data_IF_956810406812
#
_entry.id   IF_956810406812
#
_cell.length_a   1.000
_cell.length_b   1.000
_cell.length_c   1.000
_cell.angle_alpha   90.00
_cell.angle_beta   90.00
_cell.angle_gamma   90.00
#
_symmetry.space_group_name_H-M   'P 1'
#
loop_
_entity.id
_entity.type
_entity.pdbx_description
1 polymer ?
#
# COMPACT_ATOMS: atom_id res chain seq x y z
N UNK A 1 -16.03 -3.89 16.17
CA UNK A 1 -17.04 -4.72 15.10
C UNK A 1 -17.11 -6.18 15.50
N UNK A 2 -18.12 -7.15 15.70
CA UNK A 2 -18.28 -8.24 16.01
C UNK A 2 -18.52 -8.99 14.56
N UNK A 3 -18.30 -9.35 13.60
CA UNK A 3 -18.01 -9.84 12.48
C UNK A 3 -17.89 -11.67 12.22
N UNK A 4 -19.19 -12.28 11.62
CA UNK A 4 -18.98 -13.91 11.74
C UNK A 4 -18.23 -14.28 11.17
N UNK A 5 -17.66 -13.59 9.77
CA UNK A 5 -16.65 -14.06 9.13
C UNK A 5 -15.33 -13.35 9.07
N UNK A 6 -15.23 -12.97 10.05
CA UNK A 6 -13.69 -12.46 10.49
C UNK A 6 -12.43 -13.62 10.87
N UNK A 7 -11.64 -13.95 10.60
CA UNK A 7 -10.98 -15.23 10.86
C UNK A 7 -10.75 -15.32 12.63
N UNK A 8 -10.54 -16.28 12.92
CA UNK A 8 -10.49 -16.48 14.76
C UNK A 8 -9.67 -17.53 14.92
N UNK A 9 -8.39 -16.89 15.41
CA UNK A 9 -7.18 -18.05 15.76
C UNK A 9 -7.60 -18.82 16.96
N UNK A 10 -9.01 -18.87 17.67
CA UNK A 10 -9.07 -19.58 18.49
C UNK A 10 -9.88 -20.77 18.25
N UNK A 11 -10.67 -20.53 16.90
CA UNK A 11 -11.34 -21.57 15.97
C UNK A 11 -10.59 -22.09 15.19
N UNK A 12 -9.69 -21.59 14.69
CA UNK A 12 -8.20 -21.86 13.51
C UNK A 12 -7.70 -23.13 14.59
N UNK A 13 -7.29 -22.67 15.77
CA UNK A 13 -6.62 -23.90 16.88
C UNK A 13 -7.61 -24.91 17.34
N UNK A 14 -8.72 -24.95 17.62
CA UNK A 14 -9.62 -25.51 17.93
C UNK A 14 -9.46 -26.63 16.70
N UNK A 15 -9.72 -26.21 15.32
CA UNK A 15 -10.06 -27.10 14.27
C UNK A 15 -8.29 -27.41 13.89
N UNK A 16 -7.20 -27.63 14.40
CA UNK A 16 -6.05 -27.68 14.10
C UNK A 16 -5.99 -29.45 13.91
N UNK A 17 -7.25 -29.90 14.30
CA UNK A 17 -7.14 -31.53 14.16
C UNK A 17 -7.76 -31.82 12.48
N UNK A 18 -8.03 -30.82 12.26
CA UNK A 18 -8.25 -30.67 10.25
C UNK A 18 -7.16 -30.92 8.99
N UNK A 19 -7.20 -31.24 8.21
CA UNK A 19 -6.28 -31.89 6.94
C UNK A 19 -5.70 -30.37 6.23
N UNK A 20 -6.94 -29.46 6.37
CA UNK A 20 -6.21 -28.27 5.35
C UNK A 20 -7.05 -26.90 5.84
N UNK A 21 -6.77 -25.73 5.94
CA UNK A 21 -6.69 -24.88 6.25
C UNK A 21 -7.75 -24.47 5.42
N UNK A 22 -8.81 -23.67 5.53
CA UNK A 22 -9.65 -23.19 4.43
C UNK A 22 -9.23 -22.07 4.06
N UNK A 23 -9.59 -21.51 2.57
CA UNK A 23 -9.02 -20.50 1.45
C UNK A 23 -9.50 -19.30 2.80
N UNK A 24 -8.50 -18.45 2.82
CA UNK A 24 -8.88 -16.83 3.10
C UNK A 24 -9.54 -16.13 2.41
N UNK A 25 -10.77 -15.58 3.68
CA UNK A 25 -11.75 -15.10 2.52
C UNK A 25 -11.20 -13.83 2.51
N UNK A 26 -12.14 -13.01 0.94
CA UNK A 26 -11.58 -11.86 0.71
C UNK A 26 -12.62 -10.89 1.28
N UNK A 27 -13.68 -11.38 1.70
CA UNK A 27 -14.60 -10.32 2.54
C UNK A 27 -14.92 -10.85 3.92
N UNK A 28 -15.08 -9.84 4.91
CA UNK A 28 -15.82 -10.54 6.22
C UNK A 28 -17.04 -10.01 6.21
N UNK A 29 -17.59 -8.89 5.45
CA UNK A 29 -18.92 -8.14 5.79
C UNK A 29 -20.15 -8.88 5.86
N UNK A 30 -21.09 -9.10 6.53
CA UNK A 30 -22.32 -9.84 6.36
C UNK A 30 -23.29 -8.72 7.33
N UNK A 31 -24.09 -8.52 5.98
CA UNK A 31 -24.65 -7.10 6.46
C UNK A 31 -25.95 -7.24 7.44
N UNK A 32 -26.36 -8.74 7.70
CA UNK A 32 -27.65 -9.08 8.75
C UNK A 32 -27.12 -9.71 10.07
N UNK A 33 -25.74 -10.21 10.00
CA UNK A 33 -25.56 -10.38 11.06
C UNK A 33 -23.90 -9.71 11.65
N UNK A 34 -23.46 -9.02 11.17
CA UNK A 34 -22.67 -8.18 11.43
C UNK A 34 -22.80 -7.00 13.04
N UNK A 35 -22.07 -7.22 13.73
CA UNK A 35 -22.76 -6.19 15.12
C UNK A 35 -21.69 -5.14 14.83
N UNK A 36 -22.27 -3.36 15.23
CA UNK A 36 -21.40 -2.35 15.08
C UNK A 36 -21.33 -2.15 16.86
N UNK A 37 -20.44 -2.00 17.76
CA UNK A 37 -20.20 -1.67 18.85
C UNK A 37 -19.32 -0.71 18.96
N UNK A 38 -19.49 0.57 19.95
CA UNK A 38 -18.56 1.47 20.14
C UNK A 38 -18.06 1.05 21.92
N UNK A 39 -16.77 1.19 22.09
CA UNK A 39 -16.29 0.84 22.80
C UNK A 39 -15.22 2.09 23.34
N UNK A 40 -15.53 2.30 24.92
CA UNK A 40 -14.50 3.08 25.82
C UNK A 40 -14.18 3.04 26.79
N UNK A 41 -13.90 3.76 27.95
CA UNK A 41 -12.71 3.11 29.37
C UNK A 41 -13.93 2.26 30.03
N UNK A 42 -15.16 2.78 29.67
CA UNK A 42 -16.22 2.00 30.42
C UNK A 42 -16.85 0.89 29.73
N UNK A 43 -17.16 0.65 28.89
CA UNK A 43 -17.56 -0.74 28.51
C UNK A 43 -17.85 -0.40 26.83
N UNK A 44 -18.86 -1.43 26.45
CA UNK A 44 -18.79 -1.58 25.15
C UNK A 44 -20.86 -1.53 25.08
N UNK A 45 -21.30 -0.98 23.67
CA UNK A 45 -22.28 -0.90 23.64
C UNK A 45 -23.02 -0.68 21.96
N UNK A 46 -24.03 -1.48 21.71
CA UNK A 46 -24.38 -2.25 20.21
C UNK A 46 -24.84 -0.73 19.70
N UNK A 47 -24.67 -0.23 18.61
CA UNK A 47 -24.88 0.66 17.63
C UNK A 47 -25.89 0.35 16.73
N UNK A 48 -27.43 0.77 16.87
CA UNK A 48 -28.39 0.49 16.14
C UNK A 48 -28.91 1.37 14.95
N UNK A 49 -29.25 1.57 13.94
CA UNK A 49 -30.17 2.35 13.14
C UNK A 49 -29.33 2.20 11.77
N UNK A 50 -30.15 3.35 10.93
CA UNK A 50 -30.18 3.57 9.68
C UNK A 50 -28.52 4.18 9.21
N UNK A 51 -28.54 5.30 10.27
CA UNK A 51 -27.16 6.26 10.05
C UNK A 51 -25.68 5.20 10.19
N UNK A 52 -25.45 4.80 11.12
CA UNK A 52 -24.10 3.73 11.09
C UNK A 52 -24.06 3.35 9.91
N UNK A 53 -25.04 2.84 9.07
CA UNK A 53 -25.08 2.14 7.56
C UNK A 53 -24.30 3.26 6.58
N UNK A 54 -24.89 4.39 6.60
CA UNK A 54 -24.06 4.86 5.29
C UNK A 54 -22.64 5.06 5.87
N UNK A 55 -21.52 5.58 6.42
CA UNK A 55 -20.76 5.74 6.79
C UNK A 55 -19.75 4.58 6.33
N UNK A 56 -20.09 3.23 6.40
CA UNK A 56 -19.46 2.09 5.95
C UNK A 56 -17.95 2.04 6.90
N UNK A 57 -18.17 2.19 8.20
CA UNK A 57 -17.30 1.98 9.38
C UNK A 57 -16.56 0.95 8.93
N UNK A 58 -15.18 0.76 9.81
CA UNK A 58 -14.50 -0.55 9.99
C UNK A 58 -13.90 -0.50 11.26
N UNK A 59 -13.28 -1.50 11.92
CA UNK A 59 -13.20 -1.41 13.17
C UNK A 59 -12.17 -0.84 13.43
N UNK A 60 -11.75 -0.03 14.99
CA UNK A 60 -10.74 0.95 15.05
C UNK A 60 -10.78 2.59 14.66
N UNK A 61 -12.03 2.56 14.18
CA UNK A 61 -12.29 4.06 13.96
C UNK A 61 -12.77 4.91 15.30
N UNK A 62 -12.37 5.96 15.20
CA UNK A 62 -12.66 7.08 16.28
C UNK A 62 -13.55 7.76 15.93
N UNK A 63 -15.15 8.13 16.10
CA UNK A 63 -15.99 8.80 15.83
C UNK A 63 -16.94 9.01 16.93
N UNK A 64 -17.76 10.23 16.62
CA UNK A 64 -18.69 10.89 17.81
C UNK A 64 -19.72 10.34 17.26
N UNK A 65 -20.75 9.82 18.50
CA UNK A 65 -22.33 9.67 17.90
C UNK A 65 -23.15 9.93 18.91
N UNK A 66 -24.16 10.62 18.68
CA UNK A 66 -25.56 10.82 19.02
C UNK A 66 -26.37 10.51 19.33
N UNK A 67 -27.82 9.92 19.98
CA UNK A 67 -28.60 9.17 19.95
C UNK A 67 -29.17 8.95 21.44
N UNK A 68 -30.02 7.58 21.57
CA UNK A 68 -30.75 7.46 22.80
C UNK A 68 -30.68 5.90 22.87
N UNK A 69 -30.91 5.48 23.80
CA UNK A 69 -30.71 4.27 24.34
C UNK A 69 -32.35 3.22 23.94
N UNK A 70 -32.15 2.63 23.85
CA UNK A 70 -33.22 1.70 23.73
C UNK A 70 -33.65 0.72 24.56
N UNK A 71 -35.25 0.29 25.10
CA UNK A 71 -35.38 -0.80 25.64
C UNK A 71 -34.76 -1.95 26.03
N UNK A 72 -34.28 -2.77 24.60
CA UNK A 72 -33.67 -3.60 24.65
C UNK A 72 -31.65 -3.39 25.28
N UNK A 73 -31.59 -1.78 25.28
CA UNK A 73 -30.28 -1.92 25.80
C UNK A 73 -29.15 -1.40 25.41
N UNK A 74 -29.69 -1.50 23.44
CA UNK A 74 -28.80 -1.24 22.32
C UNK A 74 -28.79 0.60 21.98
N UNK A 75 -27.47 1.15 21.61
CA UNK A 75 -27.89 2.71 21.30
C UNK A 75 -28.63 2.89 19.48
N UNK A 76 -29.12 3.40 19.70
CA UNK A 76 -29.91 4.27 18.60
C UNK A 76 -29.26 4.80 18.13
N UNK A 77 -28.74 5.12 17.17
CA UNK A 77 -27.77 7.02 16.41
C UNK A 77 -29.06 7.41 15.81
N UNK A 78 -28.59 8.43 16.42
CA UNK A 78 -29.62 9.58 15.20
C UNK A 78 -28.78 10.16 14.66
N UNK A 79 -27.12 10.50 14.86
CA UNK A 79 -26.57 11.28 13.99
C UNK A 79 -25.17 11.07 14.25
N UNK A 80 -23.76 11.36 13.82
CA UNK A 80 -22.40 10.94 13.46
C UNK A 80 -21.68 12.00 13.14
N UNK A 81 -20.12 12.03 13.92
CA UNK A 81 -19.56 13.03 13.47
C UNK A 81 -18.42 12.35 13.46
N UNK A 82 -17.67 12.69 12.21
CA UNK A 82 -15.99 11.97 11.80
C UNK A 82 -14.97 13.14 12.84
N UNK A 83 -13.81 12.63 12.50
CA UNK A 83 -12.97 13.78 12.46
C UNK A 83 -12.74 14.53 11.78
N UNK A 84 -12.95 14.13 10.25
CA UNK A 84 -12.97 14.71 8.77
C UNK A 84 -10.78 14.94 8.72
N UNK A 85 -10.59 15.83 7.61
CA UNK A 85 -9.30 15.95 7.10
C UNK A 85 -8.49 17.09 8.25
N UNK A 86 -7.51 16.88 8.80
CA UNK A 86 -6.77 17.37 9.79
C UNK A 86 -5.63 18.76 9.41
N UNK A 87 -5.50 19.66 9.85
CA UNK A 87 -5.11 20.85 9.22
C UNK A 87 -3.87 20.71 8.17
N UNK A 88 -4.04 21.53 6.91
CA UNK A 88 -3.11 21.02 6.07
C UNK A 88 -2.27 22.17 6.11
N UNK A 89 -1.15 22.61 5.97
CA UNK A 89 0.63 23.10 5.71
C UNK A 89 0.09 24.02 4.34
N UNK A 90 0.10 25.38 4.44
CA UNK A 90 0.02 26.16 2.60
C UNK A 90 1.47 25.50 1.71
N UNK A 91 0.52 24.90 0.27
CA UNK A 91 1.32 24.83 -0.51
C UNK A 91 2.75 26.68 -1.04
N UNK A 92 3.52 26.12 -1.08
CA UNK A 92 4.41 27.43 -1.83
C UNK A 92 4.18 27.43 -3.24
N UNK A 93 3.04 27.55 -3.84
CA UNK A 93 2.80 27.92 -5.35
C UNK A 93 3.50 29.05 -5.96
N UNK A 94 4.38 29.14 -6.83
CA UNK A 94 4.82 30.04 -7.25
C UNK A 94 3.88 30.40 -8.06
N UNK A 95 4.38 32.29 -8.11
CA UNK A 95 2.85 33.26 -8.13
C UNK A 95 2.75 33.38 -10.10
N UNK A 96 4.08 32.43 -11.00
CA UNK A 96 3.94 33.00 -12.33
C UNK A 96 4.34 30.82 -12.68
N UNK A 97 3.78 30.31 -13.37
CA UNK A 97 3.88 28.85 -13.60
C UNK A 97 5.34 28.74 -14.46
N UNK A 98 5.84 27.64 -13.73
CA UNK A 98 7.25 27.53 -13.96
C UNK A 98 6.95 26.86 -15.51
N UNK A 99 8.30 27.15 -16.51
CA UNK A 99 8.32 26.76 -18.14
C UNK A 99 8.81 25.75 -18.01
N UNK A 100 9.08 25.00 -16.75
CA UNK A 100 9.70 23.45 -16.30
C UNK A 100 8.82 22.98 -15.16
N UNK A 101 7.90 22.04 -15.48
CA UNK A 101 7.42 21.07 -14.62
C UNK A 101 8.32 20.26 -13.72
N UNK A 102 8.02 20.19 -12.18
CA UNK A 102 8.73 19.47 -11.59
C UNK A 102 7.88 17.99 -11.68
N UNK A 103 8.46 16.88 -11.89
CA UNK A 103 7.60 15.42 -11.57
C UNK A 103 8.28 14.39 -10.31
N UNK A 104 7.24 13.40 -9.40
CA UNK A 104 7.93 12.59 -8.98
C UNK A 104 6.89 11.57 -9.04
N UNK A 105 7.86 10.50 -9.77
CA UNK A 105 7.79 8.83 -10.23
C UNK A 105 7.24 8.06 -8.63
N UNK A 106 6.01 7.94 -9.43
CA UNK A 106 5.75 6.46 -8.51
C UNK A 106 5.23 4.77 -8.55
N UNK A 107 6.12 4.17 -7.99
CA UNK A 107 5.82 2.88 -8.75
C UNK A 107 5.86 1.96 -7.85
N UNK A 108 4.92 0.69 -7.73
CA UNK A 108 5.05 -0.34 -6.64
C UNK A 108 5.09 -1.67 -7.64
N UNK A 109 5.10 -2.80 -6.82
CA UNK A 109 4.92 -3.90 -7.00
C UNK A 109 5.70 -4.84 -8.27
N UNK A 110 6.89 -4.18 -8.13
CA UNK A 110 7.87 -4.82 -8.97
C UNK A 110 8.20 -6.10 -8.94
N UNK A 111 7.94 -7.02 -8.06
CA UNK A 111 7.82 -8.31 -7.94
C UNK A 111 9.06 -8.80 -8.50
N UNK A 112 10.43 -8.72 -8.28
CA UNK A 112 11.68 -9.32 -9.10
C UNK A 112 11.66 -10.59 -8.87
N UNK A 113 11.84 -11.56 -9.38
CA UNK A 113 12.02 -12.64 -9.08
C UNK A 113 13.17 -13.38 -9.33
N UNK A 114 14.72 -12.72 -9.75
CA UNK A 114 15.71 -12.98 -9.99
C UNK A 114 15.50 -14.30 -11.47
N UNK A 115 14.99 -14.63 -12.27
CA UNK A 115 14.79 -15.62 -12.85
C UNK A 115 16.16 -14.80 -14.28
N UNK A 116 16.10 -15.47 -15.36
CA UNK A 116 16.81 -14.39 -16.03
C UNK A 116 15.79 -14.22 -17.62
N UNK A 117 14.70 -14.28 -17.28
CA UNK A 117 13.68 -13.14 -18.56
C UNK A 117 12.75 -12.44 -17.59
N UNK A 118 13.59 -11.51 -16.52
CA UNK A 118 13.47 -10.22 -15.87
C UNK A 118 13.05 -9.20 -17.02
N UNK A 119 11.34 -8.87 -16.40
CA UNK A 119 10.16 -8.38 -17.58
C UNK A 119 11.30 -7.20 -18.75
N UNK A 120 10.97 -7.13 -19.59
CA UNK A 120 11.37 -6.08 -20.62
C UNK A 120 10.88 -4.54 -20.39
N UNK A 121 9.88 -4.98 -19.52
CA UNK A 121 9.58 -3.51 -19.40
C UNK A 121 10.10 -3.35 -18.06
N UNK A 122 10.83 -3.94 -16.79
CA UNK A 122 11.79 -3.57 -15.87
C UNK A 122 12.75 -2.96 -16.82
N UNK A 123 13.40 -3.14 -17.56
CA UNK A 123 14.04 -2.47 -18.15
C UNK A 123 14.18 -1.36 -19.10
N UNK A 124 12.83 -1.10 -19.44
CA UNK A 124 12.76 -0.09 -20.31
C UNK A 124 11.98 0.97 -19.13
N UNK A 125 11.56 0.70 -17.99
CA UNK A 125 11.62 1.26 -17.43
C UNK A 125 12.73 2.14 -16.76
N UNK A 126 13.97 1.48 -16.91
CA UNK A 126 15.63 1.97 -15.79
C UNK A 126 15.71 2.66 -16.88
N UNK A 127 15.98 2.41 -18.48
CA UNK A 127 16.53 3.36 -19.43
C UNK A 127 15.23 4.24 -19.56
N UNK A 128 14.17 4.43 -19.62
CA UNK A 128 13.24 5.41 -19.61
C UNK A 128 14.18 6.48 -18.42
N UNK A 129 13.91 6.19 -17.07
CA UNK A 129 13.93 6.98 -16.02
C UNK A 129 15.62 7.42 -16.23
N UNK A 130 16.42 7.06 -16.99
CA UNK A 130 18.30 7.01 -16.78
C UNK A 130 17.74 7.87 -18.01
N UNK A 131 17.06 8.44 -18.81
CA UNK A 131 16.68 9.27 -20.23
C UNK A 131 17.43 8.63 -21.60
N UNK A 132 17.75 7.30 -21.29
CA UNK A 132 18.17 6.80 -22.38
C UNK A 132 17.14 5.83 -23.74
N UNK A 133 16.17 5.74 -23.45
CA UNK A 133 14.71 5.83 -23.98
C UNK A 133 13.84 6.92 -24.12
N UNK A 134 13.17 6.40 -25.78
CA UNK A 134 12.57 7.58 -26.03
C UNK A 134 12.55 8.61 -27.33
N UNK A 135 11.95 9.72 -27.28
CA UNK A 135 12.30 11.09 -28.48
C UNK A 135 13.26 11.81 -27.46
N UNK A 136 13.59 12.80 -27.68
CA UNK A 136 14.10 14.03 -27.12
C UNK A 136 13.14 14.38 -26.41
N UNK A 137 11.96 14.87 -26.98
CA UNK A 137 10.90 15.17 -25.93
C UNK A 137 10.13 14.30 -24.49
N UNK A 138 10.81 13.28 -24.56
CA UNK A 138 10.41 12.09 -23.75
C UNK A 138 11.83 12.35 -22.94
N UNK A 139 12.67 12.54 -23.32
CA UNK A 139 13.79 12.96 -22.28
C UNK A 139 14.04 14.25 -21.68
N UNK A 140 14.00 15.08 -22.26
CA UNK A 140 13.54 16.46 -21.51
C UNK A 140 12.24 16.28 -20.46
N UNK A 141 11.46 15.55 -20.77
CA UNK A 141 10.07 15.47 -19.65
C UNK A 141 11.11 14.17 -18.70
N UNK A 142 11.74 13.36 -18.98
CA UNK A 142 12.33 12.60 -17.95
C UNK A 142 13.55 13.56 -16.90
N UNK A 143 13.80 14.11 -18.00
CA UNK A 143 14.92 15.46 -16.71
C UNK A 143 13.82 15.87 -15.76
N UNK A 144 13.01 15.84 -16.05
CA UNK A 144 12.16 16.63 -15.06
C UNK A 144 11.70 15.93 -13.72
N UNK A 145 11.65 14.72 -14.06
CA UNK A 145 11.34 13.83 -12.70
C UNK A 145 12.53 13.89 -11.56
N UNK A 146 11.92 14.72 -10.57
CA UNK A 146 13.41 14.67 -9.47
C UNK A 146 13.40 13.74 -8.63
N UNK A 147 12.34 12.82 -8.04
CA UNK A 147 12.38 11.56 -7.88
C UNK A 147 11.55 10.44 -7.97
N UNK A 148 11.88 8.89 -8.22
CA UNK A 148 11.03 7.63 -8.01
C UNK A 148 10.95 7.55 -6.18
N UNK A 149 9.53 7.08 -6.04
CA UNK A 149 9.63 6.13 -4.66
C UNK A 149 8.67 5.34 -5.12
N UNK A 150 9.28 3.79 -4.57
CA UNK A 150 8.89 2.57 -4.94
C UNK A 150 8.09 2.31 -3.49
N UNK A 151 6.65 1.88 -3.51
CA UNK A 151 6.21 1.88 -2.40
C UNK A 151 5.82 0.41 -2.70
N UNK A 152 6.82 -0.38 -2.25
CA UNK A 152 6.56 -2.20 -1.50
C UNK A 152 6.41 -2.97 -2.75
N UNK A 153 6.88 -4.22 -2.26
CA UNK A 153 6.53 -5.62 -3.07
C UNK A 153 7.53 -5.09 -4.07
N UNK A 154 8.78 -4.64 -4.11
CA UNK A 154 10.21 -4.95 -4.70
C UNK A 154 10.23 -6.56 -5.27
N UNK A 155 10.50 -7.22 -4.16
CA UNK A 155 10.66 -8.62 -4.34
C UNK A 155 9.72 -9.74 -4.37
N UNK A 156 9.57 -10.42 -5.20
CA UNK A 156 8.62 -11.32 -5.68
C UNK A 156 8.84 -12.27 -4.01
N UNK A 157 7.50 -13.06 -3.99
CA UNK A 157 7.09 -14.05 -3.07
C UNK A 157 8.48 -15.23 -2.99
N UNK A 158 8.66 -15.95 -1.90
CA UNK A 158 9.98 -17.02 -1.75
C UNK A 158 9.44 -17.87 -2.44
N UNK A 159 8.00 -18.51 -2.37
CA UNK A 159 7.28 -19.83 -2.56
C UNK A 159 6.97 -19.67 -4.03
N UNK A 160 6.99 -18.88 -5.01
CA UNK A 160 6.75 -18.29 -6.55
C UNK A 160 8.30 -18.90 -6.72
N UNK A 161 9.79 -18.85 -6.26
CA UNK A 161 10.54 -18.97 -6.83
C UNK A 161 10.73 -20.62 -6.97
N UNK A 162 9.98 -21.22 -6.45
CA UNK A 162 10.47 -22.88 -6.19
C UNK A 162 9.45 -23.87 -7.33
N UNK A 163 8.34 -22.93 -7.90
CA UNK A 163 7.34 -23.62 -8.90
C UNK A 163 8.41 -23.56 -10.14
N UNK A 164 9.39 -22.56 -10.62
CA UNK A 164 9.57 -22.28 -12.14
C UNK A 164 10.73 -23.03 -12.16
N UNK A 165 11.62 -23.53 -11.18
CA UNK A 165 12.58 -24.44 -11.08
C UNK A 165 12.32 -26.36 -11.38
N UNK A 166 10.98 -26.35 -11.12
CA UNK A 166 10.39 -27.42 -11.62
C UNK A 166 10.09 -27.67 -13.05
N UNK A 167 9.77 -27.42 -14.17
CA UNK A 167 10.25 -27.91 -15.36
C UNK A 167 10.83 -28.99 -15.99
N UNK A 168 10.74 -29.62 -14.93
CA UNK A 168 11.18 -31.14 -15.19
C UNK A 168 9.92 -32.35 -15.71
N UNK A 169 10.34 -32.84 -16.85
CA UNK A 169 9.23 -33.74 -17.55
C UNK A 169 8.14 -34.42 -16.14
N UNK A 170 7.13 -34.40 -16.37
CA UNK A 170 6.28 -35.36 -15.03
C UNK A 170 6.72 -37.14 -15.16
N UNK A 171 7.30 -37.14 -14.32
CA UNK A 171 7.73 -38.78 -13.48
C UNK A 171 7.90 -38.45 -12.12
N UNK A 172 7.20 -39.68 -11.48
CA UNK A 172 7.24 -39.75 -10.20
C UNK A 172 6.63 -38.87 -9.37
N UNK A 173 5.51 -39.21 -8.61
CA UNK A 173 4.61 -39.08 -7.57
C UNK A 173 5.72 -39.21 -6.14
N UNK A 174 6.11 -38.22 -5.59
CA UNK A 174 6.63 -37.98 -4.27
C UNK A 174 5.91 -37.43 -3.25
N UNK A 175 5.33 -37.83 -2.07
CA UNK A 175 4.52 -37.60 -1.36
C UNK A 175 4.96 -36.20 -0.44
N UNK A 176 3.90 -35.52 -0.53
CA UNK A 176 3.92 -34.27 0.18
C UNK A 176 4.67 -34.36 1.15
N UNK A 177 6.07 -33.82 1.39
CA UNK A 177 6.71 -33.75 2.96
C UNK A 177 5.60 -32.70 3.85
N UNK A 178 5.37 -33.23 5.17
CA UNK A 178 4.88 -32.26 6.42
C UNK A 178 5.90 -31.50 5.76
N UNK A 179 5.16 -29.91 5.92
CA UNK A 179 6.01 -28.71 6.49
C UNK A 179 6.70 -28.72 7.35
N UNK A 180 7.71 -28.80 7.33
CA UNK A 180 8.93 -29.07 8.59
C UNK A 180 8.63 -27.21 9.15
N UNK A 181 8.58 -27.01 10.61
CA UNK A 181 8.60 -25.74 11.32
C UNK A 181 10.30 -25.36 11.27
N UNK A 182 10.49 -24.19 10.51
CA UNK A 182 11.61 -23.89 9.83
C UNK A 182 12.16 -23.40 9.39
N UNK A 183 13.41 -22.64 9.38
CA UNK A 183 13.74 -22.00 8.18
C UNK A 183 14.52 -23.06 6.93
N UNK A 184 14.31 -23.18 6.36
CA UNK A 184 14.67 -24.23 5.27
C UNK A 184 15.71 -23.56 4.72
N UNK A 185 17.21 -23.31 5.02
CA UNK A 185 18.32 -22.39 4.07
C UNK A 185 18.77 -22.87 2.52
N UNK A 186 18.20 -24.33 2.13
CA UNK A 186 18.14 -24.50 0.92
C UNK A 186 17.60 -23.99 0.28
N UNK A 187 16.34 -23.19 0.68
CA UNK A 187 15.24 -22.54 -0.38
C UNK A 187 15.59 -21.05 -0.52
N UNK A 188 16.69 -20.76 -0.09
CA UNK A 188 17.21 -18.86 -0.18
C UNK A 188 18.09 -19.11 -1.31
N UNK A 189 17.07 -17.80 -2.20
CA UNK A 189 17.52 -17.74 -3.61
C UNK A 189 18.12 -16.36 -3.27
N UNK A 190 19.43 -15.78 -3.73
CA UNK A 190 20.05 -14.66 -3.43
C UNK A 190 19.89 -13.99 -4.63
N UNK A 191 19.25 -13.80 -6.08
CA UNK A 191 19.32 -13.68 -6.98
C UNK A 191 18.43 -11.76 -7.00
N UNK A 192 17.11 -12.32 -6.47
CA UNK A 192 16.08 -11.25 -6.57
C UNK A 192 16.41 -10.17 -5.80
N UNK A 193 17.26 -10.46 -4.75
CA UNK A 193 17.95 -8.90 -4.10
C UNK A 193 19.06 -8.47 -5.00
N UNK A 194 20.22 -9.28 -5.21
CA UNK A 194 21.09 -8.71 -6.12
C UNK A 194 20.66 -8.15 -7.36
N UNK A 195 19.36 -8.63 -8.34
CA UNK A 195 18.87 -7.74 -9.10
C UNK A 195 18.44 -6.45 -8.58
N UNK A 196 17.18 -6.40 -7.94
CA UNK A 196 16.91 -4.70 -7.01
C UNK A 196 18.28 -4.35 -6.92
N UNK A 197 19.06 -4.93 -5.92
CA UNK A 197 20.57 -3.86 -5.82
C UNK A 197 21.48 -3.26 -6.89
N UNK A 198 21.56 -4.42 -8.19
CA UNK A 198 22.04 -3.68 -9.49
C UNK A 198 20.89 -2.56 -9.91
N UNK A 199 19.80 -2.62 -10.06
CA UNK A 199 18.55 -1.91 -10.86
C UNK A 199 18.66 -0.84 -9.90
N UNK A 200 18.78 -0.54 -8.56
CA UNK A 200 18.45 0.84 -7.86
C UNK A 200 20.30 1.50 -7.93
N UNK A 201 21.33 0.74 -8.25
CA UNK A 201 22.44 1.53 -8.00
C UNK A 201 22.34 2.10 -9.07
N UNK A 202 21.79 1.78 -10.47
CA UNK A 202 21.96 2.11 -11.58
C UNK A 202 21.06 3.49 -11.43
N UNK A 203 20.05 3.37 -11.39
CA UNK A 203 19.14 4.53 -11.02
C UNK A 203 19.66 5.60 -10.51
N UNK A 204 20.19 5.55 -8.60
CA UNK A 204 21.15 6.10 -7.75
C UNK A 204 22.24 7.15 -8.33
N UNK A 205 22.64 6.71 -9.82
CA UNK A 205 23.68 7.31 -10.89
C UNK A 205 22.55 8.87 -10.76
N UNK A 206 21.55 8.89 -11.32
CA UNK A 206 20.96 10.15 -11.97
C UNK A 206 19.79 10.57 -11.57
N UNK A 207 18.92 9.68 -10.29
CA UNK A 207 17.58 9.95 -9.81
C UNK A 207 17.50 9.71 -7.89
N UNK A 208 17.21 10.60 -7.63
CA UNK A 208 16.92 10.38 -6.00
C UNK A 208 16.04 9.09 -6.02
N UNK A 209 15.95 8.09 -5.48
CA UNK A 209 15.06 6.95 -5.43
C UNK A 209 14.72 6.31 -3.83
N UNK A 210 13.49 6.69 -3.34
CA UNK A 210 12.80 6.29 -2.43
C UNK A 210 12.33 4.76 -2.25
N UNK A 211 12.50 3.74 -1.13
CA UNK A 211 12.38 2.47 -1.46
C UNK A 211 11.53 2.13 0.18
N UNK A 212 10.43 2.03 0.03
CA UNK A 212 9.77 1.62 0.79
C UNK A 212 9.08 0.02 0.65
N UNK A 213 9.34 -0.74 2.21
CA UNK A 213 8.98 -2.37 2.24
C UNK A 213 7.61 -2.55 1.85
N UNK A 214 7.26 -3.56 1.21
CA UNK A 214 5.90 -4.30 1.33
C UNK A 214 5.78 -5.96 2.06
N UNK A 215 4.67 -5.96 1.58
CA UNK A 215 4.56 -7.53 2.44
C UNK A 215 5.09 -8.19 2.09
N UNK A 216 5.83 -8.62 0.80
CA UNK A 216 6.64 -9.52 -0.03
C UNK A 216 8.15 -9.49 0.75
N UNK A 217 8.46 -8.18 0.78
CA UNK A 217 9.83 -7.58 1.11
C UNK A 217 10.20 -8.05 2.40
N UNK A 218 11.69 -8.32 1.99
CA UNK A 218 12.01 -8.42 3.44
C UNK A 218 12.37 -7.89 4.71
N UNK A 219 11.29 -7.40 5.33
CA UNK A 219 11.27 -6.35 6.48
C UNK A 219 10.32 -6.89 7.54
N UNK A 220 9.77 -6.55 8.33
CA UNK A 220 8.95 -7.17 9.90
C UNK A 220 7.38 -7.15 8.77
N UNK A 221 6.62 -7.78 9.54
CA UNK A 221 5.33 -8.35 8.95
C UNK A 221 4.43 -7.49 9.27
N UNK A 222 4.93 -7.02 10.93
CA UNK A 222 3.65 -6.01 11.46
C UNK A 222 3.75 -4.63 10.94
N UNK A 223 3.15 -3.74 11.01
CA UNK A 223 3.06 -2.37 10.83
C UNK A 223 3.34 -1.76 12.01
N UNK A 224 4.58 -0.46 12.02
CA UNK A 224 4.97 -0.12 10.55
C UNK A 224 6.06 -1.51 10.52
N UNK A 225 6.16 -1.38 9.05
CA UNK A 225 7.53 -1.81 8.66
C UNK A 225 8.86 -1.14 8.51
N UNK A 226 9.70 -1.85 9.26
CA UNK A 226 11.58 -1.15 9.09
C UNK A 226 11.82 -1.25 7.99
N UNK A 227 12.49 -0.10 7.87
CA UNK A 227 13.37 -0.24 6.40
C UNK A 227 14.16 -1.23 5.73
N UNK A 228 14.66 -1.75 4.99
CA UNK A 228 14.75 -3.10 4.69
C UNK A 228 16.86 -3.10 5.07
N UNK A 229 17.64 -4.02 5.14
CA UNK A 229 18.73 -3.73 5.99
C UNK A 229 19.47 -3.94 5.13
N UNK A 230 20.18 -2.57 4.97
CA UNK A 230 21.28 -2.29 4.23
C UNK A 230 22.45 -3.27 3.73
N UNK A 231 22.73 -4.42 4.62
CA UNK A 231 23.25 -5.68 3.73
C UNK A 231 22.46 -6.01 2.54
N UNK A 232 21.43 -5.90 2.22
CA UNK A 232 20.46 -6.28 0.96
C UNK A 232 21.14 -5.61 -0.07
N UNK A 233 22.03 -4.60 0.37
CA UNK A 233 22.07 -3.95 -0.89
C UNK A 233 24.08 -3.35 -1.23
N UNK A 234 24.72 -4.44 -1.31
CA UNK A 234 25.88 -4.00 -1.04
C UNK A 234 26.82 -2.99 -2.67
N UNK A 235 25.74 -2.26 -3.42
CA UNK A 235 26.23 -1.47 -4.13
C UNK A 235 25.20 -0.39 -3.87
N UNK A 236 23.73 -0.18 -4.34
CA UNK A 236 22.87 0.94 -3.94
C UNK A 236 23.47 1.58 -2.20
N UNK A 237 23.94 1.01 -1.54
CA UNK A 237 24.00 1.45 0.33
C UNK A 237 25.24 2.64 0.00
N UNK A 238 26.22 2.61 -1.35
CA UNK A 238 26.92 3.69 -1.48
C UNK A 238 26.56 5.13 -1.33
N UNK A 239 24.84 4.75 -1.90
CA UNK A 239 24.05 6.00 -2.41
C UNK A 239 23.32 6.94 -1.61
N UNK A 240 23.51 5.74 0.05
CA UNK A 240 22.58 6.02 0.93
C UNK A 240 23.15 7.23 1.70
N UNK A 241 21.46 7.95 1.83
CA UNK A 241 22.04 9.58 2.65
C UNK A 241 22.51 11.05 1.20
N UNK A 242 22.69 10.34 -0.29
CA UNK A 242 22.49 10.73 -1.28
C UNK A 242 21.09 10.82 -2.13
N UNK A 243 21.26 9.64 -2.93
CA UNK A 243 20.41 9.50 -3.66
C UNK A 243 19.56 8.22 -3.60
N UNK A 244 19.95 7.31 -2.77
CA UNK A 244 19.03 6.30 -2.24
C UNK A 244 18.46 6.37 -0.91
N UNK A 245 17.43 5.78 -0.47
CA UNK A 245 16.54 7.36 0.81
C UNK A 245 15.96 5.45 0.88
N UNK A 246 16.51 4.70 1.78
CA UNK A 246 15.86 3.39 2.39
C UNK A 246 14.58 3.85 3.95
N UNK A 247 13.34 3.58 3.16
CA UNK A 247 11.97 4.65 3.99
C UNK A 247 11.52 2.70 4.48
N UNK A 248 10.33 3.36 5.83
CA UNK A 248 9.64 2.53 6.49
C UNK A 248 7.89 2.26 6.04
N UNK A 249 7.22 1.33 6.41
CA UNK A 249 5.97 1.69 5.38
C UNK A 249 5.15 1.49 6.68
N UNK A 250 3.65 2.41 7.30
CA UNK A 250 3.68 4.05 5.93
C UNK A 250 5.53 4.79 5.88
N UNK A 251 4.74 5.65 5.21
CA UNK A 251 6.18 6.31 4.39
C UNK A 251 5.41 8.29 4.63
N UNK A 252 6.12 8.84 5.40
CA UNK A 252 5.79 10.47 4.57
C UNK A 252 6.90 11.57 4.58
N UNK A 253 7.08 11.92 3.64
CA UNK A 253 7.94 13.02 3.22
C UNK A 253 7.59 14.18 2.77
N UNK A 254 8.70 15.21 2.38
CA UNK A 254 8.28 16.50 1.67
C UNK A 254 9.22 16.83 0.86
N UNK A 255 8.72 16.96 -0.62
CA UNK A 255 9.42 17.04 -1.61
C UNK A 255 9.23 18.17 -2.02
N UNK A 256 10.14 19.38 -2.05
CA UNK A 256 9.81 20.34 -3.08
C UNK A 256 8.36 21.21 -2.28
N UNK A 257 7.91 21.43 -1.25
CA UNK A 257 7.12 22.29 -0.37
C UNK A 257 5.72 20.55 -0.52
N UNK A 258 5.61 20.02 -1.28
CA UNK A 258 4.21 18.81 -1.67
C UNK A 258 4.97 17.71 -0.02
N UNK A 259 3.88 17.58 0.09
CA UNK A 259 3.41 16.52 1.47
C UNK A 259 3.06 15.46 0.91
N UNK A 260 3.99 14.29 1.07
CA UNK A 260 3.33 12.44 0.93
C UNK A 260 3.18 12.18 1.64
N UNK A 261 1.91 11.40 2.04
CA UNK A 261 1.58 10.12 2.69
C UNK A 261 1.32 8.84 1.83
N UNK A 262 2.00 7.79 2.01
CA UNK A 262 1.80 6.75 1.28
C UNK A 262 1.94 5.28 2.42
N UNK A 263 1.30 4.27 1.56
CA UNK A 263 1.18 2.96 2.33
C UNK A 263 1.92 1.84 0.99
N UNK A 264 2.32 1.17 1.15
CA UNK A 264 2.29 -0.16 0.55
C UNK A 264 1.17 -1.33 -0.57
N UNK A 265 -0.11 -0.93 0.28
CA UNK A 265 -0.88 -1.46 0.04
C UNK A 265 -1.65 -2.08 1.26
N UNK A 266 -0.80 -2.47 1.85
CA UNK A 266 -1.88 -3.27 2.99
C UNK A 266 -2.43 -2.69 4.02
N UNK A 267 -2.67 -0.83 4.02
CA UNK A 267 -4.35 -0.88 5.13
C UNK A 267 -5.09 -1.04 4.51
N UNK A 268 -5.09 -0.60 2.93
CA UNK A 268 -6.72 -0.53 2.38
C UNK A 268 -6.75 -1.60 1.53
N UNK A 269 -5.88 -2.72 1.78
CA UNK A 269 -6.21 -4.02 1.17
C UNK A 269 -7.10 -4.93 2.55
N UNK A 270 -6.83 -4.54 3.72
CA UNK A 270 -7.37 -4.60 4.67
C UNK A 270 -8.31 -3.99 4.70
N UNK A 271 -8.52 -3.01 4.88
CA UNK A 271 -10.17 -2.16 4.78
C UNK A 271 -11.09 -2.67 3.66
N UNK A 272 -10.58 -2.95 2.59
CA UNK A 272 -11.37 -3.58 1.43
C UNK A 272 -11.90 -4.81 1.98
N UNK A 273 -11.83 -5.72 2.90
CA UNK A 273 -12.24 -6.93 3.68
C UNK A 273 -13.33 -6.46 4.43
N UNK A 274 -13.95 -5.06 4.90
CA UNK A 274 -14.34 -5.12 5.33
C UNK A 274 -15.63 -4.24 4.76
N UNK A 275 -15.27 -4.00 3.88
CA UNK A 275 -16.14 -3.26 3.19
C UNK A 275 -17.00 -3.90 2.30
N UNK A 276 -18.38 -3.34 1.51
CA UNK A 276 -18.85 -4.12 0.52
C UNK A 276 -18.46 -3.65 -1.08
N UNK A 277 -17.91 -2.55 -1.41
CA UNK A 277 -17.96 -2.15 -2.25
C UNK A 277 -16.29 -1.98 -2.68
N UNK A 278 -16.10 -1.83 -4.03
CA UNK A 278 -14.66 -1.78 -4.66
C UNK A 278 -13.49 -0.84 -5.16
N UNK A 279 -13.92 0.16 -4.50
CA UNK A 279 -13.57 1.45 -4.97
C UNK A 279 -13.12 2.12 -4.08
N UNK A 280 -11.47 1.58 -3.95
CA UNK A 280 -10.52 1.98 -3.48
C UNK A 280 -9.75 3.11 -3.05
N UNK A 281 -10.33 4.30 -4.16
CA UNK A 281 -9.95 5.48 -4.11
C UNK A 281 -11.04 6.41 -2.57
N UNK A 282 -12.34 5.77 -2.29
CA UNK A 282 -13.14 6.07 -1.66
C UNK A 282 -12.83 5.28 -0.41
N UNK A 283 -12.42 4.15 0.11
CA UNK A 283 -11.51 3.63 0.77
C UNK A 283 -10.64 4.41 1.59
N UNK A 284 -9.48 5.10 0.48
CA UNK A 284 -8.33 5.99 0.93
C UNK A 284 -9.19 7.09 1.58
N UNK A 285 -10.19 7.47 0.95
CA UNK A 285 -10.81 9.34 0.87
C UNK A 285 -11.36 9.01 2.68
N UNK A 286 -12.26 7.72 2.85
CA UNK A 286 -12.39 7.38 4.28
C UNK A 286 -11.13 7.55 5.37
N UNK A 287 -10.30 6.58 5.05
CA UNK A 287 -9.09 6.32 6.03
C UNK A 287 -8.64 7.89 6.53
N UNK A 288 -8.64 8.58 5.62
CA UNK A 288 -8.37 10.42 5.70
C UNK A 288 -8.99 10.55 6.93
N UNK A 289 -10.28 10.64 6.25
CA UNK A 289 -11.68 11.33 7.17
C UNK A 289 -11.67 10.88 8.67
N UNK A 290 -10.95 9.68 8.72
CA UNK A 290 -11.12 9.20 9.80
C UNK A 290 -9.54 9.42 10.60
N UNK A 291 -8.57 10.22 10.27
CA UNK A 291 -7.72 10.61 10.30
C UNK A 291 -6.67 9.23 10.95
N UNK A 292 -6.54 7.71 10.07
CA UNK A 292 -6.10 6.86 10.35
C UNK A 292 -5.53 6.01 9.45
N UNK A 293 -4.40 5.86 9.32
CA UNK A 293 -3.61 5.41 7.97
C UNK A 293 -4.06 3.79 7.91
N UNK A 294 -4.56 2.94 9.65
CA UNK A 294 -4.51 1.82 9.30
C UNK A 294 -5.76 1.38 10.26
N UNK A 295 -6.50 1.94 10.09
CA UNK A 295 -7.74 2.12 11.13
C UNK A 295 -8.21 0.48 11.78
N UNK A 296 -7.77 -0.44 10.75
CA UNK A 296 -8.22 -2.22 11.39
C UNK A 296 -7.01 -2.94 11.61
N UNK A 297 -5.86 -1.93 12.41
CA UNK A 297 -5.00 -2.38 13.00
C UNK A 297 -4.91 -2.30 15.04
N UNK A 298 -4.51 -3.48 15.20
CA UNK A 298 -4.38 -4.37 15.24
C UNK A 298 -5.56 -5.71 15.00
N UNK A 299 -6.59 -5.39 15.02
CA UNK A 299 -7.33 -6.36 14.51
C UNK A 299 -7.28 -7.19 13.75
N UNK A 300 -7.40 -6.88 12.45
CA UNK A 300 -6.68 -7.83 10.83
C UNK A 300 -5.55 -7.30 10.21
N UNK A 301 -5.18 -6.32 10.59
CA UNK A 301 -3.97 -5.96 10.11
C UNK A 301 -2.73 -5.71 11.16
N UNK A 302 -2.05 -6.83 11.80
CA UNK A 302 -0.98 -6.63 12.71
C UNK A 302 -0.09 -5.32 12.84
N UNK A 303 0.14 -4.94 14.20
CA UNK A 303 0.91 -3.60 13.83
C UNK A 303 1.68 -4.17 15.20
N UNK A 304 2.45 -3.40 15.61
CA UNK A 304 3.58 -3.21 16.93
C UNK A 304 3.02 -2.32 17.58
N UNK A 305 2.49 -3.30 19.27
CA UNK A 305 1.50 -2.49 20.23
C UNK A 305 2.49 -1.52 20.70
N UNK A 306 2.18 -0.19 20.06
CA UNK A 306 2.38 0.81 20.93
C UNK A 306 2.08 1.21 22.35
N UNK A 307 2.76 1.82 22.80
CA UNK A 307 2.50 2.07 24.55
C UNK A 307 2.22 3.36 24.75
N UNK A 308 2.39 4.32 24.14
CA UNK A 308 2.09 5.81 24.64
C UNK A 308 1.42 6.28 23.10
N UNK A 309 1.79 6.65 21.79
CA UNK A 309 0.84 7.23 20.74
C UNK A 309 1.16 6.18 19.83
N UNK A 310 -0.38 6.02 18.98
CA UNK A 310 -0.70 5.43 17.64
C UNK A 310 0.07 6.07 16.93
N UNK A 311 1.22 5.21 15.96
CA UNK A 311 1.45 6.21 14.66
C UNK A 311 1.09 5.89 13.47
N UNK A 312 0.03 5.80 13.46
CA UNK A 312 -0.88 5.68 12.45
C UNK A 312 -2.09 6.80 12.31
N UNK A 313 -2.48 7.87 13.88
CA UNK A 313 -2.78 9.23 13.46
C UNK A 313 -2.09 9.94 12.20
N UNK A 314 -2.94 10.39 11.39
CA UNK A 314 -2.86 11.63 10.38
C UNK A 314 -2.92 12.42 11.17
N UNK A 315 -1.69 13.05 11.76
CA UNK A 315 -1.67 14.57 12.77
C UNK A 315 -1.32 15.60 11.87
N UNK A 316 -1.08 15.64 10.32
CA UNK A 316 -1.22 16.81 9.27
C UNK A 316 -1.55 16.29 8.44
N UNK A 317 -2.53 17.00 7.57
CA UNK A 317 -3.05 16.34 6.09
C UNK A 317 -2.07 16.66 5.05
N UNK A 318 -2.03 15.37 4.20
CA UNK A 318 -0.77 15.47 3.03
C UNK A 318 -1.38 16.28 1.85
N UNK A 319 -0.72 16.45 0.96
CA UNK A 319 -0.87 17.06 -0.19
C UNK A 319 -1.67 15.66 -1.22
N UNK A 320 -0.44 15.09 -1.03
CA UNK A 320 -1.03 13.58 -1.97
C UNK A 320 -0.73 12.58 -0.92
N UNK A 321 -2.04 11.55 -1.12
CA UNK A 321 -2.07 10.03 -0.22
C UNK A 321 -2.00 9.26 -1.39
N UNK A 322 -0.61 8.39 -1.32
CA UNK A 322 -0.69 7.36 -2.17
C UNK A 322 -0.51 5.98 -1.37
N UNK A 323 -1.15 4.92 -2.54
CA UNK A 323 -1.18 3.41 -1.67
C UNK A 323 -0.76 2.30 -2.83
N UNK A 324 0.18 1.60 -2.68
CA UNK A 324 0.71 0.74 -3.30
C UNK A 324 0.21 -0.29 -3.77
N UNK A 325 0.32 -1.13 -4.85
CA UNK A 325 0.36 -2.53 -4.91
C UNK A 325 -1.48 -2.55 -4.94
N UNK A 326 -1.87 -1.86 -5.79
CA UNK A 326 -3.79 -1.88 -6.09
C UNK A 326 -3.42 -2.83 -7.58
N UNK A 327 -4.79 -3.23 -8.19
CA UNK A 327 -5.00 -3.75 -9.37
C UNK A 327 -4.84 -2.89 -10.41
N UNK A 328 -5.18 -1.74 -10.14
CA UNK A 328 -5.37 -0.74 -11.12
C UNK A 328 -5.00 0.90 -10.84
N UNK A 329 -4.61 1.89 -11.57
CA UNK A 329 -4.32 2.98 -11.60
C UNK A 329 -5.43 3.76 -11.32
N UNK A 330 -5.54 4.81 -10.21
CA UNK A 330 -6.98 5.45 -10.18
C UNK A 330 -6.54 7.06 -8.98
N UNK A 331 -7.28 8.11 -9.73
CA UNK A 331 -6.77 9.12 -9.04
C UNK A 331 -8.17 9.80 -8.29
N UNK A 332 -8.33 10.92 -7.53
CA UNK A 332 -9.02 11.73 -6.84
C UNK A 332 -8.58 12.90 -6.15
N UNK A 333 -8.93 13.95 -6.86
CA UNK A 333 -8.79 15.17 -5.65
C UNK A 333 -9.99 15.11 -4.95
N UNK A 334 -9.52 15.21 -3.04
CA UNK A 334 -10.51 14.99 -2.80
C UNK A 334 -10.16 16.51 -1.45
N UNK A 335 -11.47 17.21 -1.35
CA UNK A 335 -11.43 18.46 -0.71
C UNK A 335 -11.87 18.57 0.79
N UNK A 336 -11.23 19.15 1.87
CA UNK A 336 -11.60 19.37 3.16
C UNK A 336 -12.82 20.06 3.41
N UNK A 337 -12.93 20.57 5.13
CA UNK A 337 -14.14 21.54 5.38
C UNK A 337 -13.51 23.05 5.34
N UNK A 338 -12.12 22.74 5.41
CA UNK A 338 -11.36 23.60 6.13
C UNK A 338 -10.14 24.18 4.55
N UNK A 339 -10.88 24.21 3.63
CA UNK A 339 -9.73 24.09 2.12
C UNK A 339 -8.77 23.11 1.91
N UNK A 340 -8.75 22.12 2.51
CA UNK A 340 -7.61 21.38 2.88
C UNK A 340 -8.00 20.53 0.95
N UNK A 341 -7.09 20.73 0.59
CA UNK A 341 -7.03 19.56 -0.98
C UNK A 341 -5.87 18.89 -0.91
N UNK A 342 -6.86 17.09 -1.00
CA UNK A 342 -5.56 15.96 -1.09
C UNK A 342 -5.91 15.34 -2.46
N UNK A 343 -4.69 14.89 -3.02
CA UNK A 343 -4.56 14.62 -4.34
C UNK A 343 -4.28 12.99 -3.83
N UNK A 344 -5.66 12.08 -4.29
CA UNK A 344 -5.34 10.49 -3.93
C UNK A 344 -4.66 10.01 -4.65
N UNK A 345 -3.86 8.35 -5.12
CA UNK A 345 -3.66 7.88 -6.05
C UNK A 345 -3.50 6.36 -5.01
N UNK A 346 -3.94 5.88 -6.56
CA UNK A 346 -3.64 4.10 -6.44
C UNK A 346 -2.59 3.83 -7.07
N UNK A 347 -1.65 2.92 -7.12
CA UNK A 347 0.01 3.00 -7.68
C UNK A 347 -0.66 1.09 -8.54
N UNK A 348 -0.64 0.87 -9.49
CA UNK A 348 -1.02 -0.14 -9.60
C UNK A 348 0.15 -1.34 -9.15
N UNK A 349 0.03 -2.29 -9.27
CA UNK A 349 1.58 -3.54 -9.30
C UNK A 349 2.12 -3.13 -10.93
N UNK A 350 3.71 -2.89 -11.05
CA UNK A 350 4.07 -2.68 -12.00
C UNK A 350 4.33 -3.80 -13.25
N UNK A 351 4.29 -5.02 -12.33
CA UNK A 351 4.72 -6.39 -12.90
C UNK A 351 3.21 -6.93 -13.48
N UNK A 352 2.17 -6.55 -13.42
CA UNK A 352 0.91 -6.52 -13.91
C UNK A 352 0.60 -5.70 -15.02
N UNK A 353 0.55 -4.54 -14.72
CA UNK A 353 0.26 -3.50 -15.63
C UNK A 353 1.82 -2.82 -16.64
N UNK A 354 2.72 -2.90 -16.07
CA UNK A 354 3.94 -2.53 -16.94
C UNK A 354 3.54 -0.51 -16.34
N UNK A 355 2.74 -0.07 -15.75
CA UNK A 355 2.49 1.24 -15.15
C UNK A 355 3.46 2.54 -14.25
N UNK A 356 3.82 3.11 -14.87
CA UNK A 356 4.44 4.09 -14.08
C UNK A 356 3.75 5.37 -13.81
N UNK A 357 3.73 5.47 -12.65
CA UNK A 357 2.90 7.25 -12.39
C UNK A 357 3.62 8.12 -12.07
N UNK A 358 3.25 9.50 -13.07
CA UNK A 358 4.01 10.42 -12.70
C UNK A 358 3.36 11.81 -11.58
N UNK A 359 3.46 12.43 -11.10
CA UNK A 359 2.66 13.32 -10.25
C UNK A 359 3.45 14.97 -10.51
N UNK A 360 2.95 15.38 -11.06
CA UNK A 360 3.00 17.05 -11.44
C UNK A 360 2.72 17.49 -9.62
N UNK A 361 4.29 18.50 -9.04
CA UNK A 361 4.43 19.41 -8.30
C UNK A 361 3.44 20.24 -7.84
N UNK A 362 3.58 20.44 -8.93
CA UNK A 362 2.67 22.06 -9.76
C UNK A 362 1.09 22.46 -9.20
N UNK A 363 0.33 21.18 -9.89
CA UNK A 363 -0.62 20.83 -10.30
C UNK A 363 -1.13 19.65 -9.45
N UNK A 364 -0.65 18.93 -9.00
CA UNK A 364 -0.66 17.62 -8.25
C UNK A 364 -2.09 16.83 -9.09
N UNK A 365 -1.26 16.93 -10.66
CA UNK A 365 -1.98 16.11 -11.86
C UNK A 365 -1.11 14.87 -12.09
N UNK A 366 -1.66 13.79 -12.05
CA UNK A 366 -0.90 12.49 -12.35
C UNK A 366 -1.42 11.91 -13.80
N UNK A 367 0.19 11.35 -14.51
CA UNK A 367 -0.08 11.00 -15.80
C UNK A 367 0.79 9.92 -15.59
N UNK A 368 0.31 8.57 -16.49
CA UNK A 368 0.68 7.45 -16.35
C UNK A 368 1.45 6.89 -17.66
N UNK A 369 2.44 6.43 -17.36
CA UNK A 369 3.74 5.86 -18.56
C UNK A 369 3.19 4.54 -18.59
N UNK A 370 2.76 3.97 -19.44
CA UNK A 370 2.99 2.62 -19.64
C UNK A 370 4.09 1.60 -20.70
N UNK A 371 4.43 0.92 -20.02
CA UNK A 371 6.04 -0.24 -20.70
C UNK A 371 5.43 -1.24 -21.72
N UNK A 372 3.83 -1.30 -21.42
CA UNK A 372 3.41 -2.92 -22.14
C UNK A 372 3.18 -2.60 -23.28
N UNK A 373 3.63 -3.20 -24.70
CA UNK A 373 2.96 -3.17 -25.96
C UNK A 373 1.31 -3.29 -25.67
N UNK A 374 0.65 -2.11 -26.09
CA UNK A 374 -0.85 -2.45 -26.59
C UNK A 374 -0.64 -3.65 -27.66
N UNK A 375 -1.08 -4.99 -26.95
CA UNK A 375 -1.70 -5.87 -28.01
C UNK A 375 -2.60 -5.34 -29.21
N UNK A 376 -2.30 -5.48 -30.42
CA UNK A 376 -3.61 -5.66 -31.28
C UNK A 376 -4.75 -6.31 -31.28
N UNK A 377 -5.86 -5.94 -30.77
CA UNK A 377 -7.05 -6.77 -30.53
C UNK A 377 -7.68 -6.67 -32.18
N UNK A 378 -7.08 -7.76 -32.60
CA UNK A 378 -7.66 -8.03 -34.26
C UNK A 378 -9.09 -7.96 -34.23
N UNK A 379 -9.30 -6.61 -34.91
CA UNK A 379 -10.55 -6.25 -35.63
C UNK A 379 -11.51 -6.71 -35.87
#
# INVERSE_FOLDING_TARGET
>A
MNMPLKPNVLDDIAKDHFISAPLPRQKYRDFEKDQIMIEDESGRLELVGSKIKTEDLVTGCVVGVMGTETASGEFEVIDMVLPELPDQNQRLIPKAPSSRRNYVALLSGLNITGNIHESIETHLLVEYLLGEAGSPEDQEKTSSISRLIIAGNSLSEPHTQAADDAVAPASSSRPIKSKKYGYDAASYNAKPTAVLDALLADLCTSISVTLMPGETDPANASLPQQKMHPTMFPTAKYYTGSTFIPSTNPHACEIDGVRFLGTSGQTIDDVFKYVDGDDRLEMMERTLRWRLVAPTAPDTLWCYPFQDDDQFVIETCPHVYFVGNQSEFGTRLTHGLNNQEVRLITIPRFSETGELVLVDLETLDCEVISFKSKSRVSA
#
